data_IF_471768065567
#
_entry.id   IF_471768065567
#
_cell.length_a   1.000
_cell.length_b   1.000
_cell.length_c   1.000
_cell.angle_alpha   90.00
_cell.angle_beta   90.00
_cell.angle_gamma   90.00
#
_symmetry.space_group_name_H-M   'P 1'
#
loop_
_entity.id
_entity.type
_entity.pdbx_description
1 polymer ?
#
# COMPACT_ATOMS: atom_id res chain seq x y z
N UNK A 1 -34.22 26.47 0.17
CA UNK A 1 -33.11 27.29 0.68
C UNK A 1 -33.12 27.64 1.34
N UNK A 2 -31.76 27.06 2.24
CA UNK A 2 -31.51 27.92 4.15
C UNK A 2 -30.05 28.66 3.61
N UNK A 3 -29.92 29.79 3.63
CA UNK A 3 -28.91 30.50 3.19
C UNK A 3 -28.77 31.32 4.74
N UNK A 4 -27.49 30.91 5.47
CA UNK A 4 -27.11 31.74 6.64
C UNK A 4 -25.88 31.68 6.88
N UNK A 5 -25.05 32.53 6.20
CA UNK A 5 -24.81 33.92 6.31
C UNK A 5 -23.48 33.47 7.15
N UNK A 6 -22.29 33.80 7.22
CA UNK A 6 -20.88 33.45 7.40
C UNK A 6 -20.54 35.19 7.42
N UNK A 7 -20.63 35.70 9.07
CA UNK A 7 -19.96 36.64 8.94
C UNK A 7 -18.69 36.94 8.87
N UNK A 8 -18.38 37.99 8.08
CA UNK A 8 -17.08 38.73 8.08
C UNK A 8 -16.46 38.95 8.94
N UNK A 9 -15.62 38.07 9.76
CA UNK A 9 -15.09 38.10 11.23
C UNK A 9 -14.66 36.84 11.94
N UNK A 10 -15.21 35.71 11.54
CA UNK A 10 -15.14 34.70 12.11
C UNK A 10 -13.86 33.70 11.65
N UNK A 11 -12.42 34.49 12.54
CA UNK A 11 -10.80 33.70 12.49
C UNK A 11 -11.20 32.28 12.30
N UNK A 12 -11.53 31.54 11.30
CA UNK A 12 -11.91 30.23 11.17
C UNK A 12 -9.92 29.78 12.10
N UNK A 13 -10.18 29.35 13.27
CA UNK A 13 -8.67 28.92 13.45
C UNK A 13 -8.74 27.76 13.13
N UNK A 14 -7.82 27.73 12.00
CA UNK A 14 -6.97 26.65 11.01
C UNK A 14 -6.34 25.44 11.44
N UNK A 15 -6.48 25.05 13.15
CA UNK A 15 -5.51 24.71 14.19
C UNK A 15 -6.36 23.15 13.97
N UNK A 16 -7.45 22.98 13.42
CA UNK A 16 -8.06 22.00 13.23
C UNK A 16 -8.49 21.17 11.83
N UNK A 17 -7.31 21.76 10.73
CA UNK A 17 -7.30 20.81 9.76
C UNK A 17 -5.62 20.78 9.55
N UNK A 18 -4.72 20.51 10.58
CA UNK A 18 -3.67 19.69 9.96
C UNK A 18 -4.38 18.21 9.47
N UNK A 19 -3.54 18.61 8.07
CA UNK A 19 -4.10 16.99 7.32
C UNK A 19 -2.79 15.96 8.02
N UNK A 20 -3.22 14.95 8.88
CA UNK A 20 -2.61 14.09 9.18
C UNK A 20 -2.29 13.53 7.69
N UNK A 21 -1.11 14.30 7.42
CA UNK A 21 -0.07 13.44 6.47
C UNK A 21 0.20 11.90 6.95
N UNK A 22 -0.10 11.28 6.48
CA UNK A 22 -0.18 9.75 6.61
C UNK A 22 0.57 9.37 5.69
N UNK A 23 2.49 9.69 6.27
CA UNK A 23 3.60 9.94 5.62
C UNK A 23 3.12 8.31 5.68
N UNK A 24 3.32 8.20 4.10
CA UNK A 24 3.27 6.95 3.09
C UNK A 24 5.25 6.76 2.20
N UNK A 25 5.09 5.12 2.95
CA UNK A 25 6.98 5.37 2.38
C UNK A 25 6.38 4.56 1.22
N UNK A 26 7.20 4.82 0.09
CA UNK A 26 7.04 4.04 -1.85
C UNK A 26 8.22 3.07 -1.64
N UNK A 27 7.43 2.20 -1.82
CA UNK A 27 8.76 1.16 -1.59
C UNK A 27 8.54 -0.22 -2.97
N UNK A 28 9.73 -0.14 -3.86
CA UNK A 28 9.49 -1.45 -5.21
C UNK A 28 9.37 -2.90 -4.74
N UNK A 29 8.68 -3.88 -5.19
CA UNK A 29 8.35 -4.90 -4.30
C UNK A 29 8.44 -6.65 -5.24
N UNK A 30 9.30 -6.98 -5.65
CA UNK A 30 9.37 -7.98 -6.34
C UNK A 30 7.55 -8.97 -5.98
N UNK A 31 6.91 -9.46 -6.60
CA UNK A 31 6.13 -9.82 -6.93
C UNK A 31 6.09 -11.20 -7.30
N UNK A 32 5.74 -12.63 -6.61
CA UNK A 32 5.86 -13.67 -7.39
C UNK A 32 5.05 -14.28 -8.09
N UNK A 33 3.90 -13.77 -8.18
CA UNK A 33 2.65 -13.87 -8.92
C UNK A 33 2.09 -12.72 -9.78
N UNK A 34 1.90 -13.12 -10.88
CA UNK A 34 1.58 -12.36 -12.10
C UNK A 34 0.28 -11.10 -10.97
N UNK A 35 -0.09 -9.98 -10.78
CA UNK A 35 -1.45 -9.62 -10.12
C UNK A 35 -2.27 -9.54 -11.14
N UNK A 36 -3.61 -9.76 -10.59
CA UNK A 36 -5.01 -9.36 -11.31
C UNK A 36 -4.80 -7.85 -12.12
N UNK A 37 -5.51 -7.92 -13.22
CA UNK A 37 -5.62 -7.39 -14.26
C UNK A 37 -6.58 -5.99 -13.42
N UNK A 38 -7.12 -6.16 -12.50
CA UNK A 38 -8.14 -5.16 -11.89
C UNK A 38 -7.05 -3.86 -10.14
N UNK A 39 -5.81 -4.87 -10.55
CA UNK A 39 -4.96 -3.94 -9.56
C UNK A 39 -3.96 -3.17 -10.44
N UNK A 40 -4.65 -1.81 -10.27
CA UNK A 40 -3.84 -0.49 -11.07
C UNK A 40 -3.85 0.18 -10.29
N UNK A 41 -2.92 1.04 -10.54
CA UNK A 41 -2.38 2.47 -10.22
C UNK A 41 -3.50 3.14 -8.84
N UNK A 42 -3.39 3.27 -7.60
CA UNK A 42 -4.60 4.16 -6.64
C UNK A 42 -5.35 3.04 -5.74
N UNK A 43 -4.86 1.31 -6.59
CA UNK A 43 -5.98 0.09 -5.86
C UNK A 43 -5.26 0.28 -4.55
N UNK A 44 -6.06 -0.50 -3.30
CA UNK A 44 -5.43 -0.50 -2.47
C UNK A 44 -5.18 -1.92 -2.47
N UNK A 45 -4.01 -2.71 -2.05
CA UNK A 45 -3.64 -3.96 -1.29
C UNK A 45 -3.01 -4.21 -0.25
N UNK A 46 -3.24 -5.81 0.14
CA UNK A 46 -2.74 -6.34 1.08
C UNK A 46 -1.47 -7.08 0.91
N UNK A 47 -0.25 -7.22 1.41
CA UNK A 47 1.32 -7.91 1.12
C UNK A 47 1.24 -8.61 2.28
N UNK A 48 1.58 -10.11 1.11
CA UNK A 48 1.14 -11.43 2.36
C UNK A 48 3.12 -11.82 1.89
N UNK A 49 3.57 -12.50 2.77
CA UNK A 49 4.61 -13.40 2.71
C UNK A 49 4.17 -14.93 2.84
N UNK A 50 4.66 -15.14 1.68
CA UNK A 50 4.09 -16.88 1.55
C UNK A 50 5.86 -17.62 1.53
N UNK A 51 5.71 -18.72 1.64
CA UNK A 51 7.59 -19.52 1.98
C UNK A 51 7.27 -20.31 0.71
N UNK A 52 8.11 -20.27 -0.37
CA UNK A 52 8.30 -21.40 -1.16
C UNK A 52 7.38 -22.69 -1.28
N UNK A 53 7.79 -23.78 -0.48
CA UNK A 53 7.53 -24.89 0.36
C UNK A 53 6.27 -24.50 0.54
N UNK A 54 5.26 -23.57 1.19
CA UNK A 54 3.97 -23.46 1.77
C UNK A 54 3.80 -24.43 2.68
N UNK A 55 4.96 -24.38 3.60
CA UNK A 55 4.77 -25.07 5.01
C UNK A 55 4.19 -24.29 5.93
N UNK A 56 4.63 -22.81 5.72
CA UNK A 56 4.04 -22.25 6.86
C UNK A 56 2.97 -21.42 6.59
N UNK A 57 2.61 -20.73 7.57
CA UNK A 57 0.66 -20.16 7.12
C UNK A 57 1.58 -18.63 6.46
N UNK A 58 0.30 -18.02 5.46
CA UNK A 58 1.30 -16.56 4.46
C UNK A 58 1.00 -15.97 5.84
N UNK A 59 1.98 -14.62 6.71
CA UNK A 59 2.17 -13.65 7.14
C UNK A 59 1.71 -12.13 6.61
N UNK A 60 0.89 -11.36 7.03
CA UNK A 60 0.93 -10.35 6.66
C UNK A 60 2.29 -9.34 6.77
N UNK A 61 2.22 -8.58 5.53
CA UNK A 61 3.58 -8.04 5.83
C UNK A 61 2.76 -6.01 5.30
N UNK A 62 2.07 -5.87 5.05
CA UNK A 62 1.68 -4.48 4.74
C UNK A 62 0.13 -4.90 4.27
N UNK A 63 -0.71 -3.99 5.03
CA UNK A 63 -2.30 -3.81 5.29
C UNK A 63 -2.65 -2.32 4.27
N UNK A 64 -3.49 -2.44 3.70
CA UNK A 64 -3.90 -0.72 2.85
C UNK A 64 -2.94 -0.37 2.36
N UNK A 65 -1.89 -1.12 1.32
CA UNK A 65 -1.26 -0.43 0.95
C UNK A 65 -1.83 0.18 -0.63
N UNK A 66 -0.76 0.95 -1.10
CA UNK A 66 -1.29 2.26 -2.18
C UNK A 66 -0.61 1.42 -3.54
N UNK A 67 -1.44 1.06 -4.57
CA UNK A 67 -0.76 0.68 -6.02
C UNK A 67 0.40 2.27 -6.61
N UNK A 68 1.19 2.28 -6.90
CA UNK A 68 1.65 3.48 -7.68
C UNK A 68 1.85 2.66 -8.99
N UNK A 69 2.40 1.81 -9.39
CA UNK A 69 2.96 1.21 -10.39
C UNK A 69 3.33 -0.05 -11.04
N UNK A 70 2.90 -1.08 -11.56
CA UNK A 70 3.34 -2.35 -11.73
C UNK A 70 3.91 -2.46 -13.22
N UNK A 71 5.40 -2.75 -12.98
CA UNK A 71 6.41 -2.81 -13.83
C UNK A 71 6.22 -4.51 -14.25
N UNK A 72 6.48 -5.32 -15.48
CA UNK A 72 6.89 -6.89 -15.89
C UNK A 72 8.51 -6.50 -15.62
N UNK A 73 9.24 -7.15 -15.17
CA UNK A 73 10.74 -7.19 -15.11
C UNK A 73 11.07 -8.22 -15.97
N UNK A 74 9.97 -8.57 -17.13
CA UNK A 74 10.93 -8.65 -18.97
C UNK A 74 11.29 -10.25 -18.57
N UNK A 75 11.77 -10.99 -17.29
CA UNK A 75 12.35 -12.05 -16.97
C UNK A 75 12.28 -12.89 -16.67
N UNK A 76 11.68 -14.12 -16.61
CA UNK A 76 11.13 -14.79 -15.31
C UNK A 76 9.64 -14.86 -14.90
N UNK A 77 8.68 -14.16 -15.52
CA UNK A 77 7.51 -13.88 -14.86
C UNK A 77 7.40 -12.89 -13.78
N UNK A 78 7.99 -12.39 -12.85
CA UNK A 78 8.08 -11.95 -11.71
C UNK A 78 7.53 -10.27 -12.24
N UNK A 79 6.85 -9.69 -11.68
CA UNK A 79 6.02 -8.49 -11.64
C UNK A 79 7.22 -7.41 -10.28
N UNK A 80 7.72 -6.25 -10.62
CA UNK A 80 7.78 -5.45 -9.42
C UNK A 80 6.88 -4.81 -9.48
N UNK A 81 6.11 -4.59 -8.21
CA UNK A 81 5.26 -3.83 -7.85
C UNK A 81 5.60 -2.73 -7.13
N UNK A 82 5.42 -1.64 -7.32
CA UNK A 82 5.52 -0.18 -6.35
C UNK A 82 4.40 0.04 -5.68
N UNK A 83 4.56 0.19 -4.25
CA UNK A 83 3.65 0.45 -3.36
C UNK A 83 4.25 1.97 -2.99
N UNK A 84 3.12 2.69 -2.09
CA UNK A 84 3.07 3.07 -1.07
C UNK A 84 2.27 2.61 0.49
N UNK A 85 3.17 2.18 1.13
CA UNK A 85 3.21 1.54 2.44
C UNK A 85 2.86 2.50 4.06
N UNK A 86 2.60 2.15 4.99
CA UNK A 86 2.94 2.65 6.14
C UNK A 86 4.36 2.43 6.97
N UNK A 87 4.90 3.99 7.23
CA UNK A 87 6.18 3.96 8.03
C UNK A 87 6.49 2.78 8.51
N UNK A 88 5.65 2.48 9.61
CA UNK A 88 5.56 1.37 10.31
C UNK A 88 5.57 0.12 9.96
N UNK A 89 5.12 -0.33 8.62
CA UNK A 89 5.55 -1.54 7.87
C UNK A 89 6.45 -2.08 7.18
N UNK A 90 7.29 -0.56 7.18
CA UNK A 90 8.35 -0.70 6.13
C UNK A 90 9.36 -1.94 6.12
N UNK A 91 9.96 -1.88 7.80
CA UNK A 91 10.62 -2.54 8.43
C UNK A 91 10.45 -4.27 7.90
N UNK A 92 9.14 -4.57 7.84
CA UNK A 92 8.47 -6.02 7.93
C UNK A 92 8.90 -6.13 6.34
N UNK A 93 8.22 -5.22 5.62
CA UNK A 93 8.26 -5.20 3.72
C UNK A 93 10.22 -5.36 3.83
N UNK A 94 10.96 -4.88 3.73
CA UNK A 94 12.42 -5.35 3.93
C UNK A 94 12.53 -6.50 4.11
N UNK A 95 12.35 -6.59 5.74
CA UNK A 95 12.96 -8.01 6.39
C UNK A 95 12.25 -9.04 5.61
N UNK A 96 10.97 -9.26 4.43
CA UNK A 96 10.96 -10.21 3.52
C UNK A 96 11.20 -10.27 2.61
N UNK A 97 11.75 -8.92 1.79
CA UNK A 97 13.04 -9.12 0.68
C UNK A 97 14.10 -9.33 0.92
N UNK A 98 14.86 -9.50 2.13
CA UNK A 98 15.82 -10.19 2.71
C UNK A 98 15.78 -11.75 2.96
N UNK A 99 15.01 -12.30 2.90
CA UNK A 99 14.33 -13.77 2.85
C UNK A 99 13.95 -14.30 1.58
N UNK A 100 13.87 -15.68 1.83
CA UNK A 100 14.03 -16.82 0.55
C UNK A 100 12.15 -16.55 0.82
N UNK A 101 11.53 -15.61 1.02
CA UNK A 101 9.68 -15.86 1.06
C UNK A 101 9.58 -14.55 -0.37
N UNK A 102 8.83 -15.66 -0.86
CA UNK A 102 7.69 -14.79 -1.92
C UNK A 102 6.51 -14.05 -1.53
N UNK A 103 6.90 -12.73 -2.07
CA UNK A 103 5.57 -11.51 -1.55
C UNK A 103 4.48 -11.77 -2.50
N UNK A 104 2.75 -12.12 -2.35
CA UNK A 104 1.67 -12.33 -2.62
C UNK A 104 1.11 -10.82 -2.07
N UNK A 105 0.30 -10.91 -3.73
CA UNK A 105 -0.78 -9.41 -3.24
C UNK A 105 -1.92 -10.06 -3.60
N UNK A 106 -2.92 -9.64 -2.86
CA UNK A 106 -3.94 -9.43 -2.65
C UNK A 106 -5.11 -8.11 -2.89
N UNK A 107 -6.22 -8.04 -2.95
CA UNK A 107 -7.09 -6.56 -2.90
C UNK A 107 -7.31 -6.36 -1.36
N UNK A 108 -7.13 -5.30 -0.97
CA UNK A 108 -7.12 -4.58 -0.20
C UNK A 108 -8.62 -3.87 0.57
N UNK A 109 -9.29 -4.17 1.67
CA UNK A 109 -10.81 -4.14 2.11
C UNK A 109 -10.69 -2.25 1.58
N UNK A 110 -11.36 -1.70 1.63
CA UNK A 110 -12.13 -0.53 1.77
C UNK A 110 -12.76 -0.27 2.86
N UNK A 111 -11.93 0.66 3.39
CA UNK A 111 -12.67 0.63 5.33
C UNK A 111 -13.71 1.19 5.16
#
# INVERSE_FOLDING_TARGET
>A
MVGSDIGAGELITARLLEPTTSSRVQISVPIGVTPPSTMTSGALVDLWAVDEDGATPPATVALNATVVAIADSGFGGDAVMTVLVDPLEVDRVLAVLDSSHVIVVTSGETP
#
